data_IF_645639101552
#
_entry.id   IF_645639101552
#
_cell.length_a   1.000
_cell.length_b   1.000
_cell.length_c   1.000
_cell.angle_alpha   90.00
_cell.angle_beta   90.00
_cell.angle_gamma   90.00
#
_symmetry.space_group_name_H-M   'P 1'
#
loop_
_entity.id
_entity.type
_entity.pdbx_description
1 polymer ?
#
# COMPACT_ATOMS: atom_id res chain seq x y z
N UNK A 1 -16.99 -62.07 7.66
CA UNK A 1 -17.05 -60.05 7.55
C UNK A 1 -16.04 -59.89 7.27
N UNK A 2 -15.69 -59.37 6.71
CA UNK A 2 -14.17 -58.92 6.28
C UNK A 2 -14.55 -57.29 6.64
N UNK A 3 -14.32 -56.10 7.73
CA UNK A 3 -14.21 -54.61 7.53
C UNK A 3 -13.36 -54.25 6.61
N UNK A 4 -13.88 -53.74 5.83
CA UNK A 4 -13.21 -53.31 4.84
C UNK A 4 -12.58 -51.50 4.57
N UNK A 5 -12.17 -51.33 5.90
CA UNK A 5 -11.47 -49.67 5.99
C UNK A 5 -9.87 -50.01 6.04
N UNK A 6 -9.11 -50.72 5.39
CA UNK A 6 -7.61 -50.53 5.06
C UNK A 6 -7.58 -49.29 4.81
N UNK A 7 -5.85 -49.16 5.59
CA UNK A 7 -5.17 -47.75 5.83
C UNK A 7 -5.02 -46.91 4.92
N UNK A 8 -5.37 -45.93 4.42
CA UNK A 8 -4.82 -44.43 3.88
C UNK A 8 -5.35 -42.83 4.45
N UNK A 9 -5.06 -42.95 5.19
CA UNK A 9 -5.11 -41.62 5.82
C UNK A 9 -3.88 -40.92 5.73
N UNK A 10 -3.57 -40.30 4.23
CA UNK A 10 -2.70 -40.05 3.98
C UNK A 10 -3.29 -38.87 3.97
N UNK A 11 -2.42 -37.57 4.99
CA UNK A 11 -3.19 -36.14 5.15
C UNK A 11 -2.77 -35.76 3.82
N UNK A 12 -3.86 -35.28 2.88
CA UNK A 12 -4.18 -33.90 1.84
C UNK A 12 -3.39 -32.93 2.35
N UNK A 13 -2.19 -32.88 2.49
CA UNK A 13 -1.23 -31.75 2.76
C UNK A 13 -0.89 -30.91 1.59
N UNK A 14 -1.93 -30.68 0.54
CA UNK A 14 -1.34 -29.98 -0.99
C UNK A 14 -2.51 -29.58 -1.54
N UNK A 15 -3.69 -29.12 -1.04
CA UNK A 15 -4.71 -27.82 -1.53
C UNK A 15 -4.61 -26.48 -0.50
N UNK A 16 -4.39 -26.25 -0.09
CA UNK A 16 -4.36 -24.86 0.71
C UNK A 16 -2.70 -24.17 0.53
N UNK A 17 -1.80 -24.80 0.29
CA UNK A 17 -1.06 -23.78 -0.21
C UNK A 17 -0.73 -22.37 -1.08
N UNK A 18 -1.44 -23.04 -2.22
CA UNK A 18 -1.49 -21.93 -3.81
C UNK A 18 -2.32 -20.61 -3.66
N UNK A 19 -3.57 -20.96 -2.41
CA UNK A 19 -3.73 -19.67 -2.61
C UNK A 19 -3.56 -18.44 -1.60
N UNK A 20 -2.88 -19.36 -0.96
CA UNK A 20 -2.04 -17.91 -0.34
C UNK A 20 -0.73 -17.06 -0.68
N UNK A 21 -0.16 -17.76 -2.48
CA UNK A 21 1.04 -17.15 -2.78
C UNK A 21 0.27 -16.06 -3.38
N UNK A 22 -0.57 -16.35 -4.09
CA UNK A 22 -1.34 -15.50 -4.99
C UNK A 22 -2.26 -14.17 -4.41
N UNK A 23 -2.60 -14.74 -3.46
CA UNK A 23 -2.93 -13.19 -1.89
C UNK A 23 -1.55 -12.89 -2.00
N UNK A 24 -0.33 -12.95 -1.22
CA UNK A 24 0.86 -11.98 -0.90
C UNK A 24 1.30 -11.59 -2.57
N UNK A 25 1.33 -12.45 -3.76
CA UNK A 25 1.47 -11.16 -4.87
C UNK A 25 0.88 -9.81 -4.95
N UNK A 26 -0.69 -10.02 -5.23
CA UNK A 26 -1.39 -9.08 -5.07
C UNK A 26 -1.63 -7.92 -3.83
N UNK A 27 -1.00 -8.49 -2.91
CA UNK A 27 -0.67 -7.46 -1.80
C UNK A 27 0.42 -6.66 -1.97
N UNK A 28 1.46 -7.47 -2.53
CA UNK A 28 2.36 -6.65 -3.01
C UNK A 28 2.54 -6.10 -3.75
N UNK A 29 1.61 -6.24 -5.11
CA UNK A 29 1.56 -5.52 -6.23
C UNK A 29 1.03 -4.03 -5.80
N UNK A 30 -0.08 -4.25 -4.32
CA UNK A 30 -1.33 -3.18 -4.19
C UNK A 30 -0.09 -2.50 -3.36
N UNK A 31 0.64 -2.59 -2.60
CA UNK A 31 1.88 -1.80 -1.79
C UNK A 31 2.39 -1.19 -2.78
N UNK A 32 3.41 -1.71 -3.98
CA UNK A 32 4.02 -1.01 -4.68
C UNK A 32 3.07 -0.15 -5.44
N UNK A 33 1.66 0.02 -5.82
CA UNK A 33 0.87 0.78 -6.53
C UNK A 33 0.79 2.22 -5.36
N UNK A 34 0.46 1.54 -4.07
CA UNK A 34 0.54 3.05 -3.08
C UNK A 34 1.53 3.83 -2.73
N UNK A 35 2.56 3.12 -2.66
CA UNK A 35 4.18 3.88 -2.44
C UNK A 35 4.18 4.77 -3.95
N UNK A 36 3.87 4.09 -5.07
CA UNK A 36 3.80 4.94 -6.31
C UNK A 36 3.17 6.44 -6.16
N UNK A 37 1.86 6.01 -5.87
CA UNK A 37 0.80 7.43 -5.32
C UNK A 37 1.10 8.11 -4.39
N UNK A 38 2.02 7.76 -3.07
CA UNK A 38 2.52 7.83 -1.98
C UNK A 38 4.08 9.50 -2.22
N UNK A 39 4.84 8.45 -3.76
CA UNK A 39 5.78 9.15 -4.41
C UNK A 39 5.30 10.39 -4.83
N UNK A 40 4.80 10.27 -5.70
CA UNK A 40 3.68 11.43 -6.65
C UNK A 40 3.00 12.43 -5.83
N UNK A 41 2.17 11.94 -4.85
CA UNK A 41 1.52 13.25 -3.76
C UNK A 41 2.75 14.30 -3.04
N UNK A 42 3.90 13.33 -2.97
CA UNK A 42 5.30 13.98 -2.28
C UNK A 42 5.32 14.91 -3.43
N UNK A 43 5.85 15.01 -4.28
CA UNK A 43 6.16 15.11 -5.71
C UNK A 43 5.43 17.04 -6.02
N UNK A 44 3.86 16.34 -6.00
CA UNK A 44 3.21 17.43 -6.03
C UNK A 44 3.00 19.01 -5.04
N UNK A 45 3.55 18.36 -3.91
CA UNK A 45 3.04 18.93 -2.22
C UNK A 45 4.76 19.79 -2.58
N UNK A 46 5.79 19.03 -3.33
CA UNK A 46 6.95 20.07 -3.10
C UNK A 46 6.76 20.95 -4.86
N UNK A 47 5.92 20.67 -5.83
CA UNK A 47 5.72 21.75 -6.52
C UNK A 47 4.96 23.11 -6.55
N UNK A 48 3.88 22.37 -5.21
CA UNK A 48 2.65 23.80 -4.27
C UNK A 48 3.70 24.54 -4.15
N UNK A 49 4.59 23.92 -3.26
CA UNK A 49 5.41 24.67 -1.94
C UNK A 49 6.69 25.59 -2.96
N UNK A 50 7.10 25.26 -3.73
CA UNK A 50 7.68 26.33 -4.70
C UNK A 50 6.81 27.71 -5.62
N UNK A 51 5.81 27.01 -6.31
CA UNK A 51 4.90 28.21 -6.37
C UNK A 51 4.29 28.91 -5.18
N UNK A 52 4.23 28.57 -4.07
CA UNK A 52 3.82 29.43 -2.52
C UNK A 52 4.87 30.26 -2.47
N UNK A 53 5.79 29.33 -2.44
CA UNK A 53 6.84 30.19 -1.90
C UNK A 53 7.60 32.02 -2.85
N UNK A 54 7.55 31.16 -4.23
CA UNK A 54 7.66 32.17 -5.71
C UNK A 54 6.12 33.34 -5.94
N UNK A 55 5.29 32.95 -5.82
CA UNK A 55 4.46 33.41 -6.53
C UNK A 55 3.27 34.12 -5.79
N UNK A 56 3.23 33.42 -4.37
CA UNK A 56 2.66 33.83 -3.16
C UNK A 56 3.04 35.15 -1.78
N UNK A 57 2.40 36.10 -1.53
CA UNK A 57 2.83 36.63 0.02
C UNK A 57 3.16 35.78 1.07
N UNK A 58 4.10 36.12 1.60
CA UNK A 58 5.07 35.27 2.42
C UNK A 58 4.59 34.22 3.15
N UNK A 59 3.13 35.34 3.76
CA UNK A 59 2.27 34.81 5.05
C UNK A 59 1.47 33.86 4.51
N UNK A 60 0.28 34.22 3.06
CA UNK A 60 -0.40 33.01 2.47
C UNK A 60 0.44 31.95 2.19
N UNK A 61 1.52 31.84 1.35
CA UNK A 61 2.68 30.90 1.26
C UNK A 61 2.81 30.01 2.27
N UNK A 62 3.08 30.48 3.55
CA UNK A 62 3.16 29.51 4.82
C UNK A 62 2.55 28.56 4.98
N UNK A 63 1.06 29.36 5.12
CA UNK A 63 -0.37 29.03 5.75
C UNK A 63 -0.70 27.41 4.77
N UNK A 64 -0.53 27.44 3.41
CA UNK A 64 -1.12 26.57 2.39
C UNK A 64 0.52 25.61 2.53
N UNK A 65 1.68 25.39 2.92
CA UNK A 65 2.75 24.45 3.49
C UNK A 65 2.30 24.17 4.40
N UNK A 66 1.97 25.13 5.88
CA UNK A 66 1.55 24.08 6.53
C UNK A 66 0.25 23.19 6.91
N UNK A 67 -0.44 23.67 6.11
CA UNK A 67 -2.01 22.76 6.16
C UNK A 67 -1.43 21.27 5.27
N UNK A 68 -0.89 21.50 4.01
CA UNK A 68 -0.40 20.55 3.00
C UNK A 68 0.66 19.73 4.60
N UNK A 69 1.62 19.82 4.86
CA UNK A 69 1.74 19.11 5.83
C UNK A 69 1.66 18.73 7.37
N UNK A 70 0.94 18.83 7.91
CA UNK A 70 -0.29 18.52 8.67
C UNK A 70 -0.99 17.18 8.04
N UNK A 71 -1.51 17.43 6.85
CA UNK A 71 -2.41 16.62 6.12
C UNK A 71 -1.73 15.01 5.84
N UNK A 72 -0.41 15.30 5.76
CA UNK A 72 1.01 14.36 5.27
C UNK A 72 1.23 13.63 6.29
N UNK A 73 0.93 14.02 7.79
CA UNK A 73 1.52 13.21 8.85
C UNK A 73 0.54 12.58 9.33
N UNK A 74 -1.13 13.19 9.05
CA UNK A 74 -2.01 12.53 9.56
C UNK A 74 -2.51 10.89 9.03
#
# INVERSE_FOLDING_TARGET
MTTPFDDSLEPRASQFSSVGMDGMELLEQELEHLRARHLKLREEVAAIRHYAGDNLPAKAGLVIVKMLEDALKS
#
